data_IF_489651580269
#
_entry.id   IF_489651580269
#
_cell.length_a   1.000
_cell.length_b   1.000
_cell.length_c   1.000
_cell.angle_alpha   90.00
_cell.angle_beta   90.00
_cell.angle_gamma   90.00
#
_symmetry.space_group_name_H-M   'P 1'
#
loop_
_entity.id
_entity.type
_entity.pdbx_description
1 polymer ?
#
# COMPACT_ATOMS: atom_id res chain seq x y z
N UNK A 1 -11.47 -3.93 52.03
CA UNK A 1 -11.80 -4.88 51.64
C UNK A 1 -12.28 -4.96 50.26
N UNK A 2 -13.42 -4.60 50.16
CA UNK A 2 -14.54 -3.96 48.91
C UNK A 2 -13.98 -3.11 48.05
N UNK A 3 -13.27 -1.84 48.20
CA UNK A 3 -12.37 -0.62 47.66
C UNK A 3 -11.66 -1.06 46.55
N UNK A 4 -10.31 -2.08 47.28
CA UNK A 4 -9.56 -2.88 46.22
C UNK A 4 -10.99 -4.05 45.41
N UNK A 5 -11.45 -4.69 45.51
CA UNK A 5 -12.55 -5.07 44.69
C UNK A 5 -12.64 -4.31 43.15
N UNK A 6 -13.19 -3.37 43.59
CA UNK A 6 -13.86 -2.25 43.05
C UNK A 6 -13.16 -2.07 41.65
N UNK A 7 -11.81 -1.61 42.46
CA UNK A 7 -10.50 -0.60 41.58
C UNK A 7 -10.16 -2.00 40.83
N UNK A 8 -9.91 -3.25 41.22
CA UNK A 8 -9.35 -4.42 40.76
C UNK A 8 -10.20 -4.81 39.30
N UNK A 9 -11.95 -4.48 39.29
CA UNK A 9 -13.07 -4.74 38.39
C UNK A 9 -12.88 -3.61 37.93
N UNK A 10 -12.57 -2.31 37.99
CA UNK A 10 -12.60 -1.41 36.92
C UNK A 10 -11.72 -1.40 36.16
N UNK A 11 -10.16 -1.92 36.35
CA UNK A 11 -9.38 -2.34 35.52
C UNK A 11 -9.11 -3.56 34.45
N UNK A 12 -9.85 -4.02 35.13
CA UNK A 12 -10.03 -4.98 33.65
C UNK A 12 -10.25 -5.18 32.11
N UNK A 13 -11.29 -4.07 32.09
CA UNK A 13 -11.23 -3.20 30.59
C UNK A 13 -9.81 -2.80 30.09
N UNK A 14 -9.12 -2.42 30.83
CA UNK A 14 -8.25 -2.00 30.68
C UNK A 14 -7.05 -3.23 29.68
N UNK A 15 -7.59 -4.40 30.56
CA UNK A 15 -7.11 -5.74 29.81
C UNK A 15 -7.95 -6.67 28.80
N UNK A 16 -8.96 -6.11 28.42
CA UNK A 16 -9.95 -6.54 27.57
C UNK A 16 -8.86 -6.26 26.32
N UNK A 17 -8.21 -7.24 25.55
CA UNK A 17 -7.88 -7.36 23.98
C UNK A 17 -9.11 -6.89 23.33
N UNK A 18 -9.48 -6.04 22.90
CA UNK A 18 -10.53 -6.11 21.49
C UNK A 18 -10.62 -7.21 21.29
N UNK A 19 -11.75 -7.60 20.80
CA UNK A 19 -11.65 -9.21 20.21
C UNK A 19 -10.98 -9.28 18.72
N UNK A 20 -9.33 -9.31 19.02
CA UNK A 20 -8.51 -9.52 17.49
C UNK A 20 -9.11 -10.03 16.68
N UNK A 21 -10.01 -10.07 15.69
CA UNK A 21 -9.67 -11.13 14.86
C UNK A 21 -8.76 -10.48 14.31
N UNK A 22 -8.10 -11.86 13.74
CA UNK A 22 -6.66 -11.91 13.27
C UNK A 22 -6.99 -11.36 11.42
N UNK A 23 -6.62 -9.99 10.57
CA UNK A 23 -6.84 -9.89 9.49
C UNK A 23 -5.85 -10.81 8.52
N UNK A 24 -5.57 -10.94 9.53
CA UNK A 24 -3.91 -12.62 9.72
C UNK A 24 -4.32 -13.62 9.69
N UNK A 25 -4.85 -14.36 9.21
CA UNK A 25 -4.64 -15.94 8.82
C UNK A 25 -3.52 -16.47 8.43
N UNK A 26 -3.18 -17.53 8.19
CA UNK A 26 -2.01 -18.15 7.78
C UNK A 26 -1.78 -17.79 6.03
N UNK A 27 -2.67 -17.17 5.83
CA UNK A 27 -3.47 -16.74 4.41
C UNK A 27 -2.86 -15.56 4.08
N UNK A 28 -2.01 -14.51 5.18
CA UNK A 28 -2.02 -13.49 4.83
C UNK A 28 0.02 -13.54 4.37
N UNK A 29 0.55 -14.69 4.68
CA UNK A 29 1.54 -15.38 5.17
C UNK A 29 3.04 -14.96 3.75
N UNK A 30 2.08 -15.35 2.18
CA UNK A 30 3.22 -15.23 0.97
C UNK A 30 3.48 -13.72 0.71
N UNK A 31 3.70 -13.32 2.46
CA UNK A 31 4.30 -11.72 1.70
C UNK A 31 5.67 -11.59 1.95
N UNK A 32 6.19 -11.48 1.26
CA UNK A 32 7.85 -10.49 1.37
C UNK A 32 7.56 -9.46 0.66
N UNK A 33 6.78 -8.19 0.70
CA UNK A 33 6.48 -7.13 0.21
C UNK A 33 7.45 -5.78 0.92
N UNK A 34 8.98 -6.24 1.22
CA UNK A 34 9.73 -4.95 0.92
C UNK A 34 9.73 -4.16 0.45
N UNK A 35 8.72 -3.29 0.14
CA UNK A 35 8.40 -2.13 -0.84
C UNK A 35 9.95 -1.39 -0.70
N UNK A 36 11.06 -1.26 -1.15
CA UNK A 36 12.36 -0.86 -0.65
C UNK A 36 12.16 0.31 -1.98
N UNK A 37 11.56 1.20 -1.47
CA UNK A 37 11.38 2.37 -2.10
C UNK A 37 13.25 2.91 -2.78
N UNK A 38 12.90 2.80 -4.32
CA UNK A 38 14.08 3.11 -4.66
C UNK A 38 14.50 4.46 -4.16
N UNK A 39 16.00 4.83 -4.03
CA UNK A 39 16.26 6.68 -3.54
C UNK A 39 16.22 7.09 -4.66
N UNK A 40 15.11 8.29 -4.66
CA UNK A 40 14.72 9.21 -5.13
C UNK A 40 14.68 10.65 -4.88
N UNK A 41 15.37 11.20 -5.81
CA UNK A 41 15.26 12.72 -5.52
C UNK A 41 13.61 12.92 -5.03
N UNK A 42 13.53 13.72 -3.79
CA UNK A 42 12.35 13.55 -3.44
C UNK A 42 11.93 14.94 -3.12
N UNK A 43 10.68 15.37 -3.72
CA UNK A 43 10.35 16.59 -3.85
C UNK A 43 9.65 16.94 -2.05
N UNK A 44 10.14 17.69 -1.70
CA UNK A 44 9.81 18.15 -0.28
C UNK A 44 8.29 18.85 -0.01
N UNK A 45 7.36 19.12 -0.45
CA UNK A 45 6.36 19.38 -0.47
C UNK A 45 5.04 18.80 0.75
N UNK A 46 4.50 19.40 1.32
CA UNK A 46 4.05 18.66 2.37
C UNK A 46 2.68 17.92 2.08
N UNK A 47 2.08 18.39 0.91
CA UNK A 47 0.79 17.78 0.10
C UNK A 47 1.67 16.42 -0.54
N UNK A 48 2.59 16.48 -1.03
CA UNK A 48 3.75 15.01 -1.16
C UNK A 48 4.01 13.96 -0.08
N UNK A 49 4.41 14.71 0.85
CA UNK A 49 4.05 14.02 2.17
C UNK A 49 2.92 13.17 2.54
N UNK A 50 1.70 14.33 3.09
CA UNK A 50 0.88 13.87 3.12
C UNK A 50 -0.11 12.87 1.88
N UNK A 51 0.27 12.58 0.92
CA UNK A 51 -0.37 11.87 -0.11
C UNK A 51 0.57 10.55 0.17
N UNK A 52 1.83 10.42 0.04
CA UNK A 52 2.98 9.43 0.45
C UNK A 52 2.39 8.98 1.66
N UNK A 53 1.77 9.18 3.17
CA UNK A 53 1.38 8.45 4.23
C UNK A 53 0.08 8.05 3.46
N UNK A 54 -0.61 8.77 3.12
CA UNK A 54 -1.87 7.55 2.50
C UNK A 54 -1.86 6.69 1.47
N UNK A 55 -0.69 6.53 0.68
CA UNK A 55 -0.28 5.47 -0.15
C UNK A 55 0.19 4.24 0.52
N UNK A 56 0.87 4.92 1.55
CA UNK A 56 1.94 3.91 2.39
C UNK A 56 0.56 3.35 3.24
N UNK A 57 -0.31 3.54 3.89
CA UNK A 57 -1.31 3.56 4.76
C UNK A 57 -2.01 2.34 3.69
N UNK A 58 -2.72 2.73 2.93
CA UNK A 58 -3.49 2.12 1.73
C UNK A 58 -2.40 0.73 1.49
N UNK A 59 -0.87 0.69 1.39
CA UNK A 59 -0.39 -0.42 1.00
C UNK A 59 0.10 -1.45 2.35
N UNK A 60 0.11 -0.79 3.48
CA UNK A 60 0.57 -1.41 4.21
C UNK A 60 -0.63 -1.88 5.04
N UNK A 61 -1.89 -1.20 5.43
CA UNK A 61 -2.73 -2.07 5.86
C UNK A 61 -4.20 -2.52 5.18
N UNK A 62 -4.36 -1.67 4.21
CA UNK A 62 -5.58 -2.37 2.98
C UNK A 62 -5.05 -3.37 1.92
N UNK A 63 -4.10 -2.89 1.51
CA UNK A 63 -3.81 -3.62 0.14
C UNK A 63 -3.63 -4.98 0.40
N UNK A 64 -2.79 -5.42 1.92
CA UNK A 64 -2.56 -6.61 2.34
C UNK A 64 -3.81 -7.37 2.45
N UNK A 65 -5.09 -6.93 2.82
CA UNK A 65 -5.63 -7.41 2.52
C UNK A 65 -7.23 -8.19 1.10
N UNK A 66 -6.60 -6.83 0.34
CA UNK A 66 -6.93 -7.53 -0.93
C UNK A 66 -6.31 -8.37 -2.38
N UNK A 67 -4.99 -8.59 -2.07
CA UNK A 67 -4.12 -9.19 -2.23
C UNK A 67 -3.19 -8.38 -3.30
N UNK A 68 -2.30 -9.33 -4.27
CA UNK A 68 -1.59 -8.49 -5.33
C UNK A 68 -2.93 -8.63 -6.48
N UNK A 69 -3.49 -7.41 -7.13
CA UNK A 69 -4.54 -7.65 -8.08
C UNK A 69 -3.63 -6.75 -9.35
N UNK A 70 -2.79 -5.99 -8.95
CA UNK A 70 -2.22 -5.21 -10.65
C UNK A 70 -1.85 -5.72 -11.64
N UNK A 71 -2.43 -5.56 -12.79
CA UNK A 71 -1.95 -5.92 -13.84
C UNK A 71 -0.34 -5.22 -14.95
N UNK A 72 -0.55 -4.13 -13.44
CA UNK A 72 1.20 -3.69 -14.03
C UNK A 72 2.35 -4.20 -13.07
N UNK A 73 3.19 -3.81 -13.36
CA UNK A 73 4.72 -3.93 -13.03
C UNK A 73 5.68 -2.28 -12.78
N UNK A 74 6.06 -1.76 -11.94
CA UNK A 74 5.57 -2.14 -10.80
C UNK A 74 3.96 -1.52 -10.34
N UNK A 75 3.17 -2.32 -9.38
CA UNK A 75 1.91 -1.95 -8.95
C UNK A 75 1.83 -0.31 -8.82
N UNK A 76 0.23 0.12 -9.29
CA UNK A 76 -0.07 1.06 -9.90
C UNK A 76 -0.47 1.86 -8.59
N UNK A 77 -0.24 1.42 -7.05
CA UNK A 77 0.01 2.24 -6.05
C UNK A 77 1.25 2.71 -6.00
N UNK A 78 2.29 1.49 -6.19
CA UNK A 78 3.84 2.04 -5.79
C UNK A 78 4.26 2.75 -6.93
N UNK A 79 3.48 3.01 -8.55
CA UNK A 79 3.93 3.76 -9.25
C UNK A 79 3.15 5.07 -8.89
N UNK A 80 2.41 5.30 -8.69
CA UNK A 80 1.74 6.76 -7.73
C UNK A 80 2.65 7.28 -6.79
N UNK A 81 2.90 6.35 -5.95
CA UNK A 81 4.01 6.86 -4.85
C UNK A 81 5.53 7.24 -5.16
N UNK A 82 5.52 6.63 -6.48
CA UNK A 82 7.08 7.00 -6.91
C UNK A 82 7.11 8.09 -7.60
N UNK A 83 5.75 8.06 -8.68
CA UNK A 83 5.06 9.52 -9.62
C UNK A 83 5.07 11.10 -8.61
N UNK A 84 4.76 10.68 -7.15
CA UNK A 84 4.68 11.73 -6.40
C UNK A 84 6.05 11.79 -5.48
N UNK A 85 6.97 10.95 -5.57
CA UNK A 85 8.36 11.27 -4.94
C UNK A 85 9.10 12.36 -5.81
N UNK A 86 8.57 11.70 -7.26
CA UNK A 86 10.09 12.50 -8.28
C UNK A 86 9.34 13.50 -9.03
N UNK A 87 7.86 13.87 -9.04
CA UNK A 87 7.50 15.30 -9.76
C UNK A 87 6.78 15.93 -8.72
N UNK A 88 6.37 15.29 -7.84
CA UNK A 88 5.34 16.10 -6.59
C UNK A 88 3.78 15.96 -6.84
N UNK A 89 3.25 16.46 -5.69
CA UNK A 89 1.54 16.09 -5.46
C UNK A 89 1.26 16.21 -6.51
N UNK A 90 0.85 17.16 -7.27
CA UNK A 90 0.27 17.61 -8.95
C UNK A 90 0.18 16.52 -9.78
N UNK A 91 1.42 16.68 -10.14
CA UNK A 91 1.64 15.76 -11.29
C UNK A 91 2.22 14.11 -10.91
N UNK A 92 2.12 14.09 -9.53
CA UNK A 92 2.01 12.17 -9.56
C UNK A 92 0.56 12.14 -9.12
N UNK A 93 0.04 12.90 -9.02
CA UNK A 93 -1.80 12.46 -8.91
C UNK A 93 -1.70 12.22 -10.63
N UNK A 94 -1.79 13.33 -10.73
CA UNK A 94 -2.57 13.12 -12.59
C UNK A 94 -1.64 11.79 -13.06
N UNK A 95 -0.70 11.84 -12.72
CA UNK A 95 0.17 10.38 -13.53
C UNK A 95 -0.49 8.85 -12.52
N UNK A 96 -0.89 8.99 -11.21
CA UNK A 96 -1.57 7.90 -10.99
C UNK A 96 -2.89 7.48 -11.19
N UNK A 97 -3.52 8.20 -11.08
CA UNK A 97 -4.68 8.45 -11.80
C UNK A 97 -4.61 8.05 -13.32
N UNK A 98 -3.96 9.06 -13.89
CA UNK A 98 -4.26 8.27 -15.69
C UNK A 98 -3.72 6.75 -15.65
N UNK A 99 -2.88 6.00 -14.94
CA UNK A 99 -2.78 4.63 -14.83
C UNK A 99 -3.73 3.77 -14.28
N UNK A 100 -4.31 4.34 -13.22
CA UNK A 100 -5.49 3.63 -12.51
C UNK A 100 -6.84 3.37 -13.63
N UNK A 101 -6.67 4.76 -14.05
CA UNK A 101 -7.74 4.28 -15.63
C UNK A 101 -7.39 3.62 -16.27
N UNK A 102 -6.16 2.64 -16.68
CA UNK A 102 -5.75 1.77 -17.92
C UNK A 102 -5.91 0.70 -17.10
N UNK A 103 -5.69 0.11 -15.62
CA UNK A 103 -5.42 -0.55 -14.97
C UNK A 103 -6.59 -1.97 -15.20
N UNK A 104 -6.52 -2.59 -16.18
CA UNK A 104 -7.49 -3.85 -16.79
C UNK A 104 -6.34 -4.65 -17.01
N UNK A 105 -7.58 -6.49 -17.70
CA UNK A 105 -6.70 -7.62 -18.19
C UNK A 105 -6.13 -7.52 -19.50
N UNK A 106 -7.13 -6.20 -20.54
CA UNK A 106 -6.83 -6.30 -22.07
C UNK A 106 -5.34 -6.13 -22.36
N UNK A 107 -4.90 -6.69 -22.95
CA UNK A 107 -3.86 -6.22 -24.13
C UNK A 107 -3.54 -4.71 -24.71
N UNK A 108 -2.93 -4.25 -24.45
CA UNK A 108 -2.37 -2.99 -24.39
C UNK A 108 -1.20 -2.59 -24.92
N UNK A 109 -0.71 -0.97 -25.71
CA UNK A 109 0.24 -1.15 -26.28
C UNK A 109 1.96 -1.19 -25.31
N UNK A 110 1.55 -1.30 -24.18
CA UNK A 110 2.49 -1.21 -23.22
C UNK A 110 3.27 -2.61 -23.47
N UNK A 111 4.81 -2.16 -22.90
CA UNK A 111 5.83 -3.47 -23.52
C UNK A 111 5.43 -4.56 -21.88
N UNK A 112 5.64 -6.25 -22.04
CA UNK A 112 5.31 -6.72 -21.25
C UNK A 112 5.86 -7.22 -20.60
N UNK A 113 6.15 -8.06 -19.26
CA UNK A 113 6.95 -8.50 -18.88
C UNK A 113 6.47 -9.86 -18.21
N UNK A 114 7.57 -11.51 -18.33
CA UNK A 114 6.46 -12.17 -17.63
C UNK A 114 7.25 -12.32 -16.22
N UNK A 115 6.23 -12.61 -15.12
CA UNK A 115 6.83 -12.82 -13.52
C UNK A 115 6.10 -14.40 -13.30
N UNK A 116 6.56 -15.51 -12.83
CA UNK A 116 6.03 -16.51 -12.25
C UNK A 116 5.15 -16.79 -12.99
N UNK A 117 5.06 -17.18 -14.40
CA UNK A 117 4.01 -17.22 -15.47
C UNK A 117 2.90 -16.55 -16.16
N UNK A 118 2.84 -15.32 -15.39
CA UNK A 118 2.20 -14.44 -15.42
C UNK A 118 2.60 -13.26 -16.45
N UNK A 119 1.28 -12.71 -17.52
CA UNK A 119 1.89 -11.59 -17.93
C UNK A 119 1.52 -9.51 -17.54
N UNK A 120 2.34 -9.16 -17.22
CA UNK A 120 2.12 -8.19 -16.24
C UNK A 120 2.43 -7.02 -17.73
N UNK A 121 1.55 -6.03 -17.83
CA UNK A 121 2.33 -4.55 -18.26
C UNK A 121 3.24 -3.76 -17.74
N UNK A 122 4.54 -3.63 -17.92
CA UNK A 122 5.49 -3.14 -17.58
C UNK A 122 5.62 -1.27 -18.46
N UNK A 123 5.60 -0.63 -17.17
CA UNK A 123 5.64 1.01 -17.08
C UNK A 123 6.34 1.47 -15.97
N UNK A 124 7.81 1.20 -15.82
CA UNK A 124 8.10 2.06 -14.71
C UNK A 124 8.50 3.56 -14.81
N UNK A 125 8.00 4.20 -13.27
CA UNK A 125 8.44 5.56 -13.29
C UNK A 125 9.78 6.15 -12.97
N UNK A 126 10.43 5.32 -13.24
CA UNK A 126 11.73 5.14 -13.28
C UNK A 126 12.43 4.56 -14.82
N UNK A 127 13.23 5.13 -15.57
CA UNK A 127 14.14 5.34 -16.73
C UNK A 127 15.38 4.89 -16.14
#
# INVERSE_FOLDING_TARGET
>A
MKLLLLLFFCTLPLFAEVGFVEPWGKDCEMVPHTNRIPPLPQKSGLMTKLSEYIILFHQNIISPVDGPRSHFRPTSSRYMLLAMRRHGFIKGYIMGCDRLLRENKEEWVYRTIEIDGETYKWDPTFK
#
